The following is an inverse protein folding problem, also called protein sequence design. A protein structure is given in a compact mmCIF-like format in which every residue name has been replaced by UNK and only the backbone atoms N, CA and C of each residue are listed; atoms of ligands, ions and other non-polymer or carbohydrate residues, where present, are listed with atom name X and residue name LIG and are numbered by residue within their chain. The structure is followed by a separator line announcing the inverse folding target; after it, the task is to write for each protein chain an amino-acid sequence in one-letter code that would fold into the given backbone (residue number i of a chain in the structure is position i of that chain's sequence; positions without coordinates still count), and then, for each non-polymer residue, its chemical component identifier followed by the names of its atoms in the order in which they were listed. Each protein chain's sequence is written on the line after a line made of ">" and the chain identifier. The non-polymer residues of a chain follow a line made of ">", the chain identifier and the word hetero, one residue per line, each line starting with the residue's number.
data_IF_668252906000
#
_entry.id   IF_668252906000
#
_cell.length_a   1.000
_cell.length_b   1.000
_cell.length_c   1.000
_cell.angle_alpha   90.00
_cell.angle_beta   90.00
_cell.angle_gamma   90.00
#
_symmetry.space_group_name_H-M   'P 1'
#
loop_
_entity.id
_entity.type
_entity.pdbx_description
1 polymer ?
#
# COMPACT_ATOMS: atom_id res chain seq x y z
N UNK A 1 -29.03 -4.16 -17.19
CA UNK A 1 -28.41 -5.22 -17.19
C UNK A 1 -26.82 -4.61 -16.91
N UNK A 2 -26.29 -4.73 -16.59
CA UNK A 2 -24.88 -4.39 -16.53
C UNK A 2 -23.53 -5.56 -17.82
N UNK A 3 -23.12 -5.00 -19.06
CA UNK A 3 -22.66 -5.57 -20.12
C UNK A 3 -21.60 -6.11 -19.55
N UNK A 4 -20.98 -7.16 -20.36
CA UNK A 4 -19.96 -8.47 -19.93
C UNK A 4 -18.98 -7.86 -19.37
N UNK A 5 -18.43 -6.92 -21.14
CA UNK A 5 -16.82 -5.97 -20.24
C UNK A 5 -17.33 -4.85 -19.27
N UNK A 6 -18.31 -4.48 -18.79
CA UNK A 6 -18.13 -3.91 -17.41
C UNK A 6 -18.26 -4.88 -16.36
N UNK A 7 -18.95 -5.86 -16.39
CA UNK A 7 -18.98 -6.75 -15.32
C UNK A 7 -17.42 -7.77 -15.11
N UNK A 8 -17.20 -7.81 -15.94
CA UNK A 8 -15.63 -8.76 -16.03
C UNK A 8 -14.13 -7.42 -15.90
N UNK A 9 -14.53 -6.25 -16.16
CA UNK A 9 -13.95 -4.97 -15.75
C UNK A 9 -13.81 -4.80 -14.16
N UNK A 10 -14.91 -4.92 -13.07
CA UNK A 10 -15.07 -4.27 -12.46
C UNK A 10 -14.44 -5.83 -11.01
N UNK A 11 -15.17 -7.15 -11.91
CA UNK A 11 -14.19 -8.08 -10.94
C UNK A 11 -12.04 -7.78 -11.26
N UNK A 12 -12.00 -7.48 -12.41
CA UNK A 12 -10.20 -7.57 -12.17
C UNK A 12 -10.13 -6.35 -11.27
N UNK A 13 -10.84 -5.55 -11.61
CA UNK A 13 -10.80 -3.75 -10.91
C UNK A 13 -10.65 -4.33 -9.24
N UNK A 14 -11.38 -5.40 -8.57
CA UNK A 14 -11.11 -5.52 -7.22
C UNK A 14 -10.05 -6.86 -6.98
N UNK A 15 -9.67 -7.36 -7.98
CA UNK A 15 -8.74 -8.65 -7.95
C UNK A 15 -7.69 -7.68 -7.73
N UNK A 16 -7.30 -6.78 -8.55
CA UNK A 16 -6.02 -5.96 -8.55
C UNK A 16 -5.70 -5.11 -7.73
N UNK A 17 -7.08 -4.06 -6.90
CA UNK A 17 -7.16 -3.55 -6.15
C UNK A 17 -6.56 -4.32 -4.42
N UNK A 18 -7.80 -4.99 -4.35
CA UNK A 18 -7.83 -5.58 -3.16
C UNK A 18 -6.62 -6.77 -2.27
N UNK A 19 -5.14 -6.26 -2.81
CA UNK A 19 -4.06 -6.87 -2.13
C UNK A 19 -3.48 -6.54 -0.84
N UNK A 20 -2.88 -7.63 0.02
CA UNK A 20 -1.78 -7.65 0.80
C UNK A 20 -0.90 -6.58 0.66
N UNK A 21 -0.90 -5.84 2.29
CA UNK A 21 0.06 -5.04 2.56
C UNK A 21 0.37 -5.09 3.78
N UNK A 22 1.72 -4.83 4.30
CA UNK A 22 2.26 -5.15 5.87
C UNK A 22 2.98 -3.33 5.50
N UNK A 23 1.90 -2.82 6.87
CA UNK A 23 2.44 -1.41 7.18
C UNK A 23 2.46 -0.21 6.27
N UNK A 24 2.90 0.74 6.20
CA UNK A 24 2.94 1.73 5.08
C UNK A 24 3.22 1.57 3.62
N UNK A 25 1.95 1.88 2.80
CA UNK A 25 2.71 1.70 1.58
C UNK A 25 4.00 2.39 1.09
N UNK A 26 4.18 3.42 1.15
CA UNK A 26 5.20 4.41 1.05
C UNK A 26 6.73 4.08 0.94
N UNK A 27 6.57 3.87 1.95
CA UNK A 27 8.11 2.99 2.73
C UNK A 27 7.98 1.31 1.88
N UNK A 28 7.44 0.85 1.70
CA UNK A 28 7.08 -0.25 1.05
C UNK A 28 7.96 0.07 -0.68
N UNK A 29 7.31 1.04 -1.10
CA UNK A 29 7.41 1.72 -2.62
C UNK A 29 8.62 1.84 -2.73
N UNK A 30 9.33 2.22 -1.43
CA UNK A 30 10.62 2.69 -1.48
C UNK A 30 11.46 1.39 -1.70
N UNK A 31 11.72 1.21 -0.25
CA UNK A 31 12.25 -0.93 -0.22
C UNK A 31 12.24 -1.41 -1.37
N UNK A 32 10.52 -1.51 -2.13
CA UNK A 32 10.71 -2.39 -3.68
C UNK A 32 11.70 -1.55 -4.88
N UNK A 33 11.49 -0.26 -5.10
CA UNK A 33 12.69 0.22 -5.64
C UNK A 33 14.00 -0.22 -5.44
N UNK A 34 14.19 -0.34 -3.88
CA UNK A 34 15.62 -0.46 -3.52
C UNK A 34 16.37 -1.45 -4.00
N UNK A 35 15.64 -2.56 -3.65
CA UNK A 35 15.62 -4.15 -4.16
C UNK A 35 15.88 -3.98 -5.40
N UNK A 36 14.64 -3.69 -6.59
CA UNK A 36 15.03 -3.33 -7.70
C UNK A 36 16.41 -3.12 -8.39
N UNK A 37 16.83 -2.34 -7.06
CA UNK A 37 17.92 -1.34 -7.93
C UNK A 37 19.12 -2.42 -6.98
N UNK A 38 19.31 -3.43 -6.13
CA UNK A 38 20.51 -4.01 -5.63
C UNK A 38 20.55 -5.21 -6.97
N UNK A 39 18.96 -5.68 -7.43
CA UNK A 39 19.11 -6.90 -8.13
C UNK A 39 19.54 -6.20 -10.18
N UNK A 40 19.57 -4.96 -9.69
CA UNK A 40 20.16 -4.26 -11.24
C UNK A 40 21.48 -4.06 -11.45
N UNK A 41 22.05 -3.68 -10.06
CA UNK A 41 23.19 -3.22 -9.74
C UNK A 41 24.16 -4.72 -9.71
N UNK A 42 23.68 -5.45 -8.65
CA UNK A 42 24.19 -7.21 -8.47
C UNK A 42 24.79 -6.92 -7.27
N UNK A 43 24.87 -5.62 -6.46
CA UNK A 43 25.54 -5.53 -5.25
C UNK A 43 24.12 -4.10 -4.36
N UNK A 44 24.83 -4.50 -2.80
CA UNK A 44 24.29 -2.99 -2.27
C UNK A 44 25.21 -1.93 -2.89
N UNK A 45 24.84 -0.82 -2.98
CA UNK A 45 25.06 1.09 -3.72
C UNK A 45 26.09 1.10 -2.23
N UNK A 46 27.25 1.22 -2.64
CA UNK A 46 28.12 2.45 -1.77
C UNK A 46 27.66 3.63 -1.97
N UNK A 47 26.84 4.21 -3.03
CA UNK A 47 26.63 5.71 -2.71
C UNK A 47 24.71 5.35 -3.62
N UNK A 48 24.21 6.29 -2.96
CA UNK A 48 22.47 6.41 -3.85
C UNK A 48 22.26 7.70 -3.52
N UNK A 49 21.41 8.10 -4.62
CA UNK A 49 20.89 9.27 -5.03
C UNK A 49 19.60 9.32 -5.46
N UNK A 50 18.43 9.50 -4.68
CA UNK A 50 17.32 9.66 -4.51
C UNK A 50 16.35 10.20 -4.38
N UNK A 51 15.87 10.95 -6.09
CA UNK A 51 14.52 11.55 -6.01
C UNK A 51 13.28 11.44 -5.79
N UNK A 52 12.56 11.93 -5.14
CA UNK A 52 11.53 11.34 -4.59
C UNK A 52 10.43 12.75 -4.83
N UNK A 53 9.11 12.36 -5.07
CA UNK A 53 7.89 13.55 -4.88
C UNK A 53 7.50 13.81 -3.69
N UNK A 54 7.19 15.08 -3.55
CA UNK A 54 7.12 15.68 -1.78
C UNK A 54 6.26 14.86 -1.21
N UNK A 55 4.97 14.22 -1.64
CA UNK A 55 3.95 13.41 -1.01
C UNK A 55 4.73 11.79 -0.15
N UNK A 56 5.89 11.26 -1.24
CA UNK A 56 6.37 10.35 -0.30
C UNK A 56 7.12 11.23 0.91
N UNK A 57 7.78 12.29 0.34
CA UNK A 57 8.82 12.51 1.30
C UNK A 57 7.78 13.09 2.77
N UNK A 58 7.05 13.91 1.96
CA UNK A 58 6.37 13.67 3.66
C UNK A 58 5.50 12.95 4.26
N UNK A 59 4.99 12.01 3.56
CA UNK A 59 4.09 11.17 4.45
C UNK A 59 5.71 9.33 5.06
N UNK A 60 6.62 9.72 5.21
CA UNK A 60 7.08 8.75 4.77
C UNK A 60 8.14 9.08 6.25
N UNK A 61 8.44 10.39 6.27
CA UNK A 61 9.50 11.25 7.09
C UNK A 61 9.40 10.84 8.55
N UNK A 62 8.26 10.46 9.25
CA UNK A 62 8.47 9.32 10.74
C UNK A 62 7.74 8.41 10.81
N UNK A 63 7.45 7.99 9.70
CA UNK A 63 6.82 6.29 9.76
C UNK A 63 7.57 5.60 9.76
N UNK A 64 7.49 4.64 10.65
CA UNK A 64 8.38 3.44 11.18
C UNK A 64 8.23 2.19 9.90
N UNK A 65 9.45 1.88 9.39
CA UNK A 65 9.33 0.58 8.42
C UNK A 65 9.83 -0.33 8.87
N UNK A 66 8.76 -1.50 8.30
CA UNK A 66 7.90 -2.58 9.21
C UNK A 66 9.43 -3.26 9.46
N UNK A 67 9.75 -4.25 10.11
CA UNK A 67 10.75 -5.64 10.26
C UNK A 67 12.05 -4.75 10.16
N UNK A 68 12.16 -3.26 10.89
CA UNK A 68 13.65 -2.66 11.44
C UNK A 68 13.76 -2.37 12.52
N UNK A 69 12.87 -3.12 13.59
CA UNK A 69 13.23 -2.36 14.73
C UNK A 69 12.97 -1.27 15.23
N UNK A 70 12.66 -0.82 14.69
CA UNK A 70 12.06 0.98 14.94
C UNK A 70 12.18 2.03 14.23
N UNK A 71 13.31 1.41 13.10
CA UNK A 71 13.82 2.80 12.52
C UNK A 71 12.91 3.60 11.52
N UNK A 72 13.16 4.44 10.92
CA UNK A 72 12.16 5.52 10.71
C UNK A 72 12.84 6.22 9.00
N UNK A 73 11.99 6.92 8.31
CA UNK A 73 12.00 7.60 7.26
C UNK A 73 12.47 6.80 6.29
N UNK A 74 12.86 8.04 5.04
CA UNK A 74 12.72 7.98 4.05
C UNK A 74 14.61 6.65 3.45
N UNK A 75 15.75 7.16 4.39
CA UNK A 75 16.74 6.50 4.42
C UNK A 75 16.45 5.17 4.60
N UNK A 76 16.29 5.16 5.91
CA UNK A 76 15.76 3.70 6.96
C UNK A 76 14.54 2.58 5.56
N UNK A 77 13.64 3.21 5.22
CA UNK A 77 13.16 2.35 4.15
C UNK A 77 13.78 1.95 2.83
N UNK A 78 14.89 2.68 2.17
CA UNK A 78 15.63 2.39 1.32
C UNK A 78 16.40 1.47 1.80
N UNK A 79 17.29 2.01 2.96
CA UNK A 79 18.25 0.71 3.56
C UNK A 79 17.65 -0.62 3.42
N UNK A 80 16.25 -0.97 3.95
CA UNK A 80 15.35 -1.75 4.27
C UNK A 80 15.55 -2.65 2.82
N UNK A 81 14.95 -1.92 1.89
CA UNK A 81 15.13 -2.70 0.60
C UNK A 81 15.98 -3.46 -0.02
N UNK A 82 17.41 -2.72 0.26
CA UNK A 82 18.78 -3.16 0.03
C UNK A 82 18.72 -4.69 0.53
N UNK A 83 18.08 -4.95 1.58
CA UNK A 83 18.92 -6.10 2.89
C UNK A 83 17.47 -7.21 2.35
N UNK A 84 16.40 -6.99 1.46
CA UNK A 84 15.12 -7.48 0.84
C UNK A 84 15.44 -8.82 0.33
N UNK A 85 15.07 -9.71 0.23
CA UNK A 85 15.62 -10.76 -0.44
C UNK A 85 15.06 -11.50 -1.93
N UNK A 86 13.61 -10.96 -2.05
CA UNK A 86 13.55 -10.87 -3.28
C UNK A 86 12.50 -9.67 -3.67
N UNK A 87 11.92 -9.51 -4.95
CA UNK A 87 10.84 -8.60 -5.75
C UNK A 87 9.81 -9.45 -5.57
N UNK A 88 9.40 -10.48 -5.50
CA UNK A 88 8.34 -11.45 -6.25
C UNK A 88 7.22 -11.06 -5.23
N UNK A 89 7.21 -10.58 -4.10
CA UNK A 89 6.28 -10.71 -2.95
C UNK A 89 5.76 -8.92 -2.86
N UNK A 90 6.48 -8.16 -3.98
CA UNK A 90 5.23 -6.96 -4.05
C UNK A 90 5.42 -6.04 -2.68
N UNK A 91 3.93 -5.95 -2.20
CA UNK A 91 4.36 -5.03 -1.01
C UNK A 91 4.30 -5.65 -0.08
N UNK A 92 4.74 -7.04 -0.06
CA UNK A 92 5.53 -7.63 0.78
C UNK A 92 6.52 -7.85 1.05
N UNK A 93 7.47 -7.00 0.11
CA UNK A 93 8.94 -7.19 -0.17
C UNK A 93 9.69 -7.05 1.64
N UNK A 94 9.19 -6.50 2.52
CA UNK A 94 9.95 -6.03 3.77
C UNK A 94 9.52 -7.41 4.52
N UNK A 95 8.91 -8.22 4.05
CA UNK A 95 8.75 -9.37 4.93
C UNK A 95 9.86 -10.63 4.84
N UNK A 96 10.20 -10.55 3.72
CA UNK A 96 11.82 -11.02 3.66
C UNK A 96 12.81 -11.26 4.66
N UNK A 97 12.88 -9.72 5.82
CA UNK A 97 13.96 -9.08 6.03
C UNK A 97 13.53 -10.25 7.80
N UNK A 98 15.12 -10.47 8.46
CA UNK A 98 14.96 -10.89 9.65
C UNK A 98 15.34 -10.35 10.69
N UNK A 99 15.54 -10.68 11.96
CA UNK A 99 16.46 -10.15 12.94
C UNK A 99 17.66 -9.10 12.61
N UNK A 100 18.28 -10.25 11.66
CA UNK A 100 19.83 -10.01 11.41
C UNK A 100 20.27 -8.84 10.51
N UNK A 101 19.30 -8.80 9.44
CA UNK A 101 19.04 -7.55 9.00
C UNK A 101 18.58 -6.30 8.90
N UNK A 102 18.36 -6.03 10.25
CA UNK A 102 18.07 -5.15 10.71
C UNK A 102 19.56 -4.09 11.42
N UNK A 103 20.01 -5.11 12.16
CA UNK A 103 21.70 -4.58 12.35
C UNK A 103 22.67 -4.29 11.33
N UNK A 104 22.29 -4.50 10.30
CA UNK A 104 23.21 -4.90 8.71
C UNK A 104 22.27 -3.13 8.19
N UNK A 105 20.80 -3.15 8.13
CA UNK A 105 20.59 -2.20 7.88
C UNK A 105 20.68 -0.70 8.75
N UNK A 106 21.29 -1.01 10.44
CA UNK A 106 21.56 0.45 11.22
C UNK A 106 23.34 0.85 11.12
N UNK A 107 23.76 -0.17 10.46
CA UNK A 107 25.18 -0.04 9.82
C UNK A 107 25.42 1.13 9.06
N UNK A 108 24.99 0.31 8.06
CA UNK A 108 24.52 0.92 6.37
C UNK A 108 23.98 2.06 6.47
N UNK A 109 23.08 2.72 7.28
CA UNK A 109 22.68 3.70 8.10
C UNK A 109 23.80 4.73 8.25
N UNK A 110 24.88 4.24 9.16
CA UNK A 110 26.05 5.39 9.65
C UNK A 110 26.65 5.93 8.61
N UNK A 111 26.76 4.90 7.41
CA UNK A 111 27.82 5.64 6.52
C UNK A 111 26.99 7.04 5.70
N UNK A 112 25.93 7.88 6.13
CA UNK A 112 25.33 8.80 5.83
C UNK A 112 25.28 8.50 3.78
N UNK A 113 25.37 7.37 2.87
CA UNK A 113 25.45 7.07 1.35
C UNK A 113 24.35 7.32 1.02
N UNK A 114 23.20 7.70 1.28
CA UNK A 114 21.82 7.89 0.74
C UNK A 114 21.42 9.35 0.74
N UNK A 115 21.35 10.23 -0.34
CA UNK A 115 21.01 11.47 -0.66
C UNK A 115 19.73 11.13 -1.28
N UNK A 116 19.12 11.85 -0.72
CA UNK A 116 17.14 12.56 -0.97
C UNK A 116 17.39 13.60 -1.22
N UNK A 117 16.48 13.76 -2.49
CA UNK A 117 16.58 15.22 -3.52
C UNK A 117 14.66 14.97 -3.89
N UNK A 118 13.95 16.41 -3.94
CA UNK A 118 12.55 16.11 -3.99
C UNK A 118 12.48 16.40 -5.72
N UNK A 119 11.42 15.44 -6.05
CA UNK A 119 11.44 15.07 -7.60
C UNK A 119 10.05 16.81 -8.29
N UNK A 120 10.94 17.02 -9.27
CA UNK A 120 9.61 17.66 -9.82
C UNK A 120 9.17 17.14 -11.70
N UNK A 121 9.26 15.66 -11.79
CA UNK A 121 8.39 15.39 -12.20
C UNK A 121 7.11 15.17 -12.21
N UNK A 122 6.15 15.34 -12.86
CA UNK A 122 4.67 15.18 -13.04
C UNK A 122 4.15 14.35 -12.22
N UNK A 123 4.46 13.59 -11.22
CA UNK A 123 3.88 12.01 -11.00
C UNK A 123 3.25 12.62 -9.60
N UNK A 124 2.12 12.12 -9.01
CA UNK A 124 1.73 12.08 -7.65
C UNK A 124 2.87 11.05 -6.93
N UNK A 125 2.88 10.05 -7.26
CA UNK A 125 3.91 9.09 -7.09
C UNK A 125 4.82 9.01 -8.00
N UNK A 126 6.49 9.45 -7.31
CA UNK A 126 7.68 9.17 -7.75
C UNK A 126 8.70 9.00 -7.22
N UNK A 127 9.18 7.63 -7.62
CA UNK A 127 10.62 7.74 -6.74
C UNK A 127 11.57 6.73 -7.56
N UNK A 128 12.99 7.55 -7.51
CA UNK A 128 13.92 7.11 -8.75
C UNK A 128 15.15 7.41 -7.99
N UNK A 129 15.81 6.20 -7.44
CA UNK A 129 16.83 5.68 -7.02
C UNK A 129 18.22 5.41 -8.00
N UNK A 130 19.34 5.96 -7.83
CA UNK A 130 20.48 5.77 -8.58
C UNK A 130 21.83 5.31 -7.85
N UNK A 131 22.42 4.07 -7.94
CA UNK A 131 23.03 3.52 -7.02
C UNK A 131 24.69 3.46 -7.92
N UNK A 132 25.37 3.31 -7.45
CA UNK A 132 26.46 3.29 -7.54
C UNK A 132 27.25 2.16 -6.63
N UNK A 133 28.02 0.92 -7.32
CA UNK A 133 28.90 0.08 -6.17
C UNK A 133 30.13 0.37 -6.74
N UNK A 134 31.16 -0.18 -5.45
CA UNK A 134 32.64 -0.39 -5.04
C UNK A 134 33.37 -0.02 -6.47
N UNK A 135 33.00 -0.59 -7.64
CA UNK A 135 33.51 -0.72 -8.97
C UNK A 135 33.56 0.35 -9.70
N UNK A 136 32.90 1.10 -9.69
CA UNK A 136 31.97 2.65 -10.26
C UNK A 136 30.85 1.98 -11.41
N UNK A 137 30.51 1.01 -11.38
CA UNK A 137 29.21 0.47 -12.07
C UNK A 137 27.88 1.61 -11.53
N UNK A 138 27.00 1.85 -12.12
CA UNK A 138 25.81 2.91 -12.01
C UNK A 138 24.45 1.87 -12.26
N UNK A 139 23.76 1.74 -11.72
CA UNK A 139 21.90 1.57 -11.82
C UNK A 139 21.36 2.82 -11.67
N UNK A 140 19.94 2.66 -12.07
CA UNK A 140 18.89 3.48 -11.99
C UNK A 140 17.57 2.46 -12.37
N UNK A 141 16.74 3.08 -10.89
CA UNK A 141 15.26 2.50 -11.16
C UNK A 141 14.48 3.74 -10.78
N UNK A 142 13.05 3.60 -11.42
CA UNK A 142 12.34 4.79 -11.10
C UNK A 142 10.78 3.96 -10.94
N UNK A 143 10.20 4.08 -10.39
CA UNK A 143 8.83 3.43 -10.00
C UNK A 143 7.48 5.04 -10.11
N UNK A 144 6.83 4.70 -10.79
CA UNK A 144 6.02 6.02 -11.19
C UNK A 144 4.49 5.59 -11.37
N UNK A 145 3.33 6.60 -11.09
CA UNK A 145 1.68 6.17 -11.12
C UNK A 145 1.56 4.99 -9.72
N UNK A 146 2.14 4.11 -9.74
CA UNK A 146 1.35 3.05 -8.89
C UNK A 146 2.59 2.34 -7.45
N UNK A 147 2.29 2.03 -6.65
CA UNK A 147 3.82 1.87 -5.99
C UNK A 147 4.89 0.73 -5.97
N UNK A 148 4.45 -0.18 -6.87
CA UNK A 148 5.26 -1.57 -7.62
C UNK A 148 5.51 -1.25 -8.69
N UNK A 149 5.00 -0.31 -10.07
CA UNK A 149 5.04 0.04 -11.24
C UNK A 149 6.53 0.35 -11.57
N UNK A 150 7.31 -0.18 -11.92
CA UNK A 150 8.66 0.17 -12.09
C UNK A 150 8.60 0.72 -13.59
N UNK A 151 8.81 1.73 -14.08
CA UNK A 151 8.77 2.83 -14.89
C UNK A 151 10.60 2.70 -15.62
N UNK A 152 11.33 2.46 -15.01
CA UNK A 152 12.72 2.78 -15.41
C UNK A 152 13.49 2.04 -15.19
N UNK A 153 14.69 1.49 -15.71
CA UNK A 153 15.72 0.79 -15.67
C UNK A 153 16.83 1.06 -16.39
N UNK A 154 17.82 1.06 -15.86
CA UNK A 154 19.08 1.65 -16.84
C UNK A 154 20.42 1.18 -15.61
N UNK A 155 21.70 0.28 -16.80
CA UNK A 155 22.62 -0.03 -16.18
C UNK A 155 24.04 0.78 -17.34
N UNK A 156 24.76 1.44 -16.46
CA UNK A 156 25.61 1.99 -17.42
C UNK A 156 25.47 2.61 -18.58
N UNK A 157 24.53 3.62 -18.14
CA UNK A 157 24.34 4.39 -19.99
C UNK A 157 23.10 3.50 -20.45
N UNK A 158 22.98 2.34 -20.35
CA UNK A 158 22.13 1.22 -21.06
C UNK A 158 20.82 1.46 -20.78
N UNK A 159 19.49 1.47 -21.38
CA UNK A 159 18.34 1.65 -21.07
C UNK A 159 17.54 0.42 -21.57
N UNK A 160 17.34 -0.31 -20.02
CA UNK A 160 16.26 -1.63 -19.61
C UNK A 160 15.03 -1.34 -20.32
N UNK A 161 14.77 -0.43 -19.34
CA UNK A 161 13.10 -0.43 -19.53
C UNK A 161 12.56 0.84 -19.31
N UNK A 162 12.07 1.60 -19.99
CA UNK A 162 11.75 2.91 -20.31
C UNK A 162 10.13 3.12 -20.55
N UNK A 163 9.10 2.97 -19.88
CA UNK A 163 7.60 3.78 -19.98
C UNK A 163 7.69 4.78 -20.13
N UNK A 164 6.77 5.51 -21.20
CA UNK A 164 6.02 6.64 -21.17
C UNK A 164 4.97 6.84 -20.37
N UNK A 165 4.76 8.43 -20.54
CA UNK A 165 3.61 8.71 -19.67
C UNK A 165 2.31 8.00 -19.92
N UNK A 166 1.54 7.81 -20.68
CA UNK A 166 0.50 6.90 -21.48
C UNK A 166 0.71 5.20 -20.71
N UNK A 167 1.49 4.49 -21.13
CA UNK A 167 1.93 3.55 -20.12
C UNK A 167 1.61 3.60 -18.54
N UNK A 168 2.01 4.75 -18.19
CA UNK A 168 1.88 5.14 -16.66
C UNK A 168 0.86 4.86 -16.43
N UNK A 169 -0.02 5.92 -16.90
CA UNK A 169 -1.38 6.10 -16.77
C UNK A 169 -2.40 5.16 -17.08
N UNK A 170 -1.94 3.76 -17.67
CA UNK A 170 -3.04 2.82 -18.59
C UNK A 170 -4.03 2.23 -17.44
N UNK A 171 -3.85 2.09 -16.41
CA UNK A 171 -4.54 1.48 -15.18
C UNK A 171 -5.34 2.13 -14.49
N UNK A 172 -4.83 3.68 -14.70
CA UNK A 172 -5.54 4.76 -14.14
C UNK A 172 -7.73 4.62 -15.30
N UNK A 173 -7.37 4.23 -16.44
CA UNK A 173 -8.38 3.83 -17.66
C UNK A 173 -9.35 2.95 -17.11
N UNK A 174 -9.26 1.87 -16.65
CA UNK A 174 -9.87 1.14 -15.96
C UNK A 174 -10.87 1.44 -15.23
N UNK A 175 -10.26 2.45 -13.73
CA UNK A 175 -11.10 3.00 -13.02
C UNK A 175 -12.51 4.11 -14.04
N UNK A 176 -12.14 4.86 -15.07
CA UNK A 176 -12.61 5.53 -15.46
C UNK A 176 -14.38 4.92 -16.18
N UNK A 177 -14.58 3.70 -16.05
CA UNK A 177 -15.61 2.90 -16.52
C UNK A 177 -16.70 2.73 -15.00
N UNK A 178 -16.06 3.17 -14.05
CA UNK A 178 -16.83 3.13 -12.98
C UNK A 178 -18.13 4.11 -12.63
N UNK A 179 -19.21 4.24 -12.38
CA UNK A 179 -19.87 4.92 -11.37
C UNK A 179 -21.18 4.36 -10.89
N UNK A 180 -21.67 4.85 -9.83
CA UNK A 180 -22.36 4.36 -8.78
C UNK A 180 -23.38 3.91 -9.30
N UNK A 181 -24.07 3.83 -10.38
CA UNK A 181 -25.45 3.14 -10.32
C UNK A 181 -24.80 1.53 -11.27
N UNK A 182 -23.76 1.54 -11.67
CA UNK A 182 -23.67 0.24 -12.70
C UNK A 182 -22.89 -0.39 -11.18
N UNK A 183 -22.23 0.44 -10.47
CA UNK A 183 -21.43 -0.82 -9.38
C UNK A 183 -23.17 -0.89 -8.07
N UNK A 184 -24.06 -0.32 -8.07
CA UNK A 184 -25.00 -1.20 -7.20
C UNK A 184 -25.70 -2.29 -7.81
N UNK A 185 -25.91 -2.14 -9.55
CA UNK A 185 -26.42 -3.71 -9.73
C UNK A 185 -25.41 -4.07 -9.89
N UNK A 186 -23.94 -4.34 -9.80
CA UNK A 186 -22.88 -5.21 -10.27
C UNK A 186 -23.17 -5.63 -8.69
N UNK A 187 -22.95 -5.07 -7.81
CA UNK A 187 -23.10 -5.71 -6.46
C UNK A 187 -24.17 -6.54 -6.07
N UNK A 188 -25.03 -6.24 -6.44
CA UNK A 188 -26.16 -7.24 -6.56
C UNK A 188 -26.85 -8.22 -7.46
N UNK A 189 -26.12 -8.26 -8.76
CA UNK A 189 -25.96 -9.27 -9.88
C UNK A 189 -24.77 -10.72 -9.82
N UNK A 190 -23.56 -10.06 -9.10
CA UNK A 190 -22.16 -10.80 -9.39
C UNK A 190 -22.60 -12.40 -8.69
N UNK A 191 -21.97 -13.07 -9.33
CA UNK A 191 -21.74 -14.58 -8.66
C UNK A 191 -20.78 -14.33 -7.51
N UNK A 192 -20.94 -13.72 -6.39
CA UNK A 192 -19.91 -14.02 -5.15
C UNK A 192 -19.19 -15.15 -5.07
N UNK A 193 -19.70 -16.16 -6.04
CA UNK A 193 -17.89 -17.29 -5.34
C UNK A 193 -16.58 -16.71 -6.12
N UNK A 194 -16.75 -15.67 -7.56
CA UNK A 194 -15.86 -15.00 -7.80
C UNK A 194 -15.00 -14.35 -6.90
N UNK A 195 -15.19 -13.48 -6.14
CA UNK A 195 -14.87 -12.61 -5.18
C UNK A 195 -14.64 -12.69 -3.80
N UNK A 196 -14.83 -14.14 -3.45
CA UNK A 196 -15.43 -14.69 -1.73
C UNK A 196 -13.94 -14.21 -1.22
N UNK A 197 -13.32 -15.05 -1.71
CA UNK A 197 -11.47 -15.49 -1.09
C UNK A 197 -11.30 -14.01 -1.05
N UNK A 198 -11.17 -13.17 -1.80
CA UNK A 198 -10.65 -11.69 -1.96
C UNK A 198 -11.31 -10.80 -0.58
N UNK A 199 -12.71 -11.05 -0.69
CA UNK A 199 -13.19 -10.00 0.24
C UNK A 199 -13.68 -10.64 1.35
N UNK A 200 -13.52 -11.88 1.64
CA UNK A 200 -13.25 -12.57 3.22
C UNK A 200 -11.98 -11.91 3.45
N UNK A 201 -10.50 -12.52 2.75
CA UNK A 201 -9.41 -11.94 3.11
C UNK A 201 -9.24 -10.66 3.60
N UNK A 202 -10.07 -9.62 3.32
CA UNK A 202 -9.81 -8.30 3.49
C UNK A 202 -10.63 -8.23 4.29
N UNK A 203 -12.06 -8.41 5.23
CA UNK A 203 -12.10 -8.40 6.47
C UNK A 203 -11.46 -9.38 7.25
N UNK A 204 -10.75 -10.00 7.50
CA UNK A 204 -10.18 -11.17 8.37
C UNK A 204 -8.89 -9.98 8.29
N UNK A 205 -7.90 -9.70 7.65
CA UNK A 205 -6.58 -8.90 7.88
C UNK A 205 -7.31 -7.83 8.34
N UNK A 206 -8.13 -7.40 8.15
CA UNK A 206 -8.85 -5.55 8.39
C UNK A 206 -8.68 -5.89 9.61
N UNK A 207 -10.00 -6.62 9.94
CA UNK A 207 -9.90 -6.83 11.68
C UNK A 207 -8.95 -7.17 12.92
N UNK A 208 -8.13 -8.15 11.87
CA UNK A 208 -6.83 -8.52 12.97
C UNK A 208 -6.54 -7.47 13.52
N UNK A 209 -5.84 -6.40 12.42
CA UNK A 209 -5.60 -5.19 12.58
C UNK A 209 -5.80 -4.20 13.78
N UNK A 210 -7.52 -4.58 13.63
CA UNK A 210 -7.96 -3.55 14.48
C UNK A 210 -8.55 -3.70 15.67
N UNK A 211 -8.60 -5.40 16.20
CA UNK A 211 -8.59 -5.76 17.01
C UNK A 211 -7.08 -5.77 17.88
N UNK A 212 -5.97 -5.59 17.87
CA UNK A 212 -4.97 -5.18 17.70
C UNK A 212 -4.60 -3.91 18.10
N UNK A 213 -4.76 -3.01 17.43
CA UNK A 213 -5.32 -1.79 17.63
C UNK A 213 -5.93 -1.30 18.97
N UNK A 214 -7.25 -2.00 19.36
CA UNK A 214 -8.16 -1.97 20.02
C UNK A 214 -7.43 -2.38 21.33
N UNK A 215 -6.77 -3.16 21.77
CA UNK A 215 -6.02 -3.99 22.56
C UNK A 215 -4.95 -3.19 23.13
N UNK A 216 -3.95 -3.19 21.91
CA UNK A 216 -2.62 -2.80 22.29
C UNK A 216 -2.46 -1.10 22.21
N UNK A 217 -1.47 -0.69 22.92
CA UNK A 217 -0.95 0.76 22.66
C UNK A 217 -0.55 0.92 21.11
N UNK A 218 -0.90 1.68 20.22
CA UNK A 218 -0.26 2.35 19.29
C UNK A 218 -1.08 3.64 19.01
N UNK A 219 -0.14 4.44 18.65
CA UNK A 219 -0.42 5.52 17.74
C UNK A 219 -0.56 6.65 18.75
N UNK A 220 -1.95 7.47 18.70
CA UNK A 220 -2.78 8.22 19.52
C UNK A 220 -3.80 7.42 20.11
N UNK A 221 -4.14 5.78 20.23
CA UNK A 221 -5.38 5.62 20.68
C UNK A 221 -6.32 5.57 20.51
N UNK A 222 -6.51 6.76 19.56
CA UNK A 222 -7.96 6.96 18.91
C UNK A 222 -9.17 6.53 18.76
N UNK A 223 -9.25 5.34 18.68
CA UNK A 223 -9.83 3.92 18.61
C UNK A 223 -10.71 3.60 19.77
N UNK A 224 -9.65 3.37 20.99
CA UNK A 224 -10.18 2.95 22.28
C UNK A 224 -10.88 4.35 22.89
N UNK A 225 -10.18 5.54 22.53
CA UNK A 225 -10.46 6.79 23.55
C UNK A 225 -11.87 7.28 22.75
N UNK A 226 -12.48 7.06 21.37
CA UNK A 226 -13.71 6.73 21.55
C UNK A 226 -15.30 5.35 21.87
N UNK A 227 -14.43 4.62 22.27
CA UNK A 227 -14.80 4.26 22.64
C UNK A 227 -15.09 4.22 24.67
N UNK A 228 -14.08 4.79 25.12
CA UNK A 228 -14.28 4.75 26.31
C UNK A 228 -14.52 6.41 26.78
N UNK A 229 -15.23 7.29 25.36
CA UNK A 229 -15.80 8.48 25.70
C UNK A 229 -17.24 8.43 25.29
N UNK A 230 -17.41 7.55 24.44
CA UNK A 230 -18.82 7.57 23.56
C UNK A 230 -19.70 6.19 23.55
N UNK A 231 -19.08 5.06 24.25
CA UNK A 231 -19.75 3.64 24.41
C UNK A 231 -18.99 3.15 23.18
N UNK A 232 -20.07 1.65 23.00
CA UNK A 232 -19.60 1.26 22.16
C UNK A 232 -21.47 1.51 20.99
N UNK A 233 -21.78 1.75 21.15
CA UNK A 233 -22.74 1.74 19.97
C UNK A 233 -22.23 1.62 18.28
N UNK A 234 -23.18 1.10 17.32
CA UNK A 234 -22.62 0.86 15.85
C UNK A 234 -21.97 1.99 15.51
N UNK A 235 -22.22 3.30 15.26
CA UNK A 235 -21.44 4.29 14.69
C UNK A 235 -19.91 4.93 15.49
N UNK A 236 -20.36 4.93 16.33
CA UNK A 236 -18.87 4.91 17.83
C UNK A 236 -18.31 3.48 16.92
N UNK A 237 -18.45 2.65 17.16
CA UNK A 237 -17.63 1.24 16.76
C UNK A 237 -17.10 1.14 15.49
N UNK A 238 -17.88 1.20 14.78
CA UNK A 238 -17.59 1.63 13.57
C UNK A 238 -16.00 2.65 13.13
N UNK A 239 -16.26 4.01 13.56
CA UNK A 239 -15.20 4.72 13.60
C UNK A 239 -13.95 4.36 14.46
N UNK A 240 -14.02 3.76 15.68
CA UNK A 240 -12.96 3.24 16.37
C UNK A 240 -12.39 1.91 16.27
N UNK A 241 -13.16 0.97 15.37
CA UNK A 241 -12.50 0.21 14.68
C UNK A 241 -11.11 0.63 13.23
N UNK A 242 -12.05 1.63 12.22
CA UNK A 242 -11.26 1.87 11.59
C UNK A 242 -9.90 2.78 12.34
N UNK A 243 -10.13 3.56 13.12
CA UNK A 243 -9.00 4.43 13.45
C UNK A 243 -8.27 3.29 14.29
N UNK A 244 -8.47 2.61 15.25
CA UNK A 244 -7.27 1.58 16.01
C UNK A 244 -6.44 0.91 15.12
N UNK A 245 -7.13 0.14 13.78
CA UNK A 245 -6.87 -0.64 13.08
C UNK A 245 -5.30 0.66 12.10
N UNK A 246 -5.88 1.86 11.94
CA UNK A 246 -5.01 2.86 11.12
C UNK A 246 -4.08 3.17 12.19
N UNK A 247 -4.19 3.94 13.64
CA UNK A 247 -3.29 3.67 14.32
C UNK A 247 -2.16 2.48 14.94
N UNK A 248 -2.66 1.10 14.74
CA UNK A 248 -1.66 0.31 14.60
C UNK A 248 -0.81 0.01 13.39
N UNK A 249 -1.66 0.62 12.35
CA UNK A 249 -0.58 0.12 10.85
C UNK A 249 0.44 1.03 11.11
N UNK A 250 -0.04 2.36 11.28
CA UNK A 250 1.23 3.64 11.00
C UNK A 250 1.88 3.59 12.28
N UNK A 251 1.97 3.25 13.38
CA UNK A 251 2.87 2.63 14.42
C UNK A 251 3.96 1.32 14.36
N UNK A 252 3.44 0.49 13.18
CA UNK A 252 4.58 -0.57 13.01
C UNK A 252 3.88 -1.66 13.09
N UNK A 253 2.89 -2.01 13.68
CA UNK A 253 2.01 -2.95 14.05
C UNK A 253 2.44 -4.51 12.79
N UNK A 254 2.74 -5.37 13.28
CA UNK A 254 3.20 -6.37 11.91
C UNK A 254 2.13 -7.34 11.90
N UNK A 255 1.09 -6.63 11.44
CA UNK A 255 -0.13 -7.45 10.72
C UNK A 255 -0.31 -6.97 9.62
N UNK A 256 -0.28 -7.55 8.41
CA UNK A 256 -1.01 -7.23 7.23
C UNK A 256 -2.15 -6.92 7.36
N UNK A 257 -2.42 -5.85 6.40
CA UNK A 257 -3.69 -5.13 5.86
C UNK A 257 -4.13 -5.51 4.20
N UNK A 258 -5.29 -5.71 3.88
CA UNK A 258 -5.79 -5.37 2.94
C UNK A 258 -5.83 -3.82 2.72
N UNK A 259 -5.28 -3.57 1.20
CA UNK A 259 -5.32 -2.12 0.83
C UNK A 259 -6.40 -1.88 -0.36
N UNK A 260 -6.57 -0.28 -0.75
CA UNK A 260 -7.48 -0.25 -1.70
C UNK A 260 -7.11 1.18 -1.83
N UNK A 261 -7.06 1.16 -3.49
CA UNK A 261 -6.06 2.30 -3.99
C UNK A 261 -4.69 2.69 -3.68
N UNK A 262 -3.96 2.13 -3.58
CA UNK A 262 -2.84 1.69 -3.00
C UNK A 262 -2.42 2.06 -1.55
N UNK A 263 -4.01 2.07 -0.61
CA UNK A 263 -3.88 3.00 0.62
C UNK A 263 -4.26 1.88 1.70
N UNK A 264 -3.44 1.44 2.47
CA UNK A 264 -3.94 0.37 3.43
C UNK A 264 -5.38 1.22 4.46
N UNK A 265 -4.99 2.36 4.94
CA UNK A 265 -5.72 3.58 5.87
C UNK A 265 -7.04 3.48 4.78
N UNK A 266 -6.75 2.97 3.53
CA UNK A 266 -7.92 3.37 2.78
C UNK A 266 -8.71 1.74 2.89
N UNK A 267 -7.99 1.24 2.60
CA UNK A 267 -9.00 -0.45 2.35
C UNK A 267 -9.41 -0.61 4.10
N UNK A 268 -9.04 -0.17 5.34
CA UNK A 268 -9.66 -0.25 6.47
C UNK A 268 -10.72 0.47 6.13
N UNK A 269 -11.04 1.46 6.29
CA UNK A 269 -11.66 2.55 6.62
C UNK A 269 -12.98 2.29 5.43
N UNK A 270 -12.34 1.44 3.99
CA UNK A 270 -13.81 0.87 2.92
C UNK A 270 -14.32 0.00 3.79
N UNK A 271 -13.62 -1.18 4.59
CA UNK A 271 -14.13 -2.42 4.92
C UNK A 271 -14.31 -2.42 6.67
N UNK A 272 -14.10 -1.61 7.98
CA UNK A 272 -14.06 -1.79 9.11
C UNK A 272 -15.71 -1.51 9.16
N UNK A 273 -16.19 -0.03 8.57
CA UNK A 273 -17.58 -0.12 9.37
C UNK A 273 -18.94 -0.82 8.82
N UNK A 274 -18.18 -1.12 7.38
CA UNK A 274 -19.09 -2.40 6.87
C UNK A 274 -19.27 -3.58 7.69
N UNK A 275 -18.52 -4.04 8.20
CA UNK A 275 -18.06 -4.99 8.60
C UNK A 275 -19.04 -5.34 10.30
N UNK A 276 -18.93 -4.05 11.17
CA UNK A 276 -19.41 -3.62 12.04
C UNK A 276 -21.09 -3.30 12.23
N UNK A 277 -21.27 -3.00 11.12
CA UNK A 277 -22.59 -2.53 10.56
C UNK A 277 -23.32 -3.90 10.22
N UNK A 278 -22.64 -4.73 9.39
CA UNK A 278 -23.24 -6.24 9.05
C UNK A 278 -23.46 -6.75 10.23
N UNK A 279 -22.60 -6.76 11.20
CA UNK A 279 -22.87 -8.24 12.45
C UNK A 279 -23.67 -7.31 13.38
N UNK A 280 -23.67 -6.06 13.45
CA UNK A 280 -24.57 -5.30 14.51
C UNK A 280 -26.24 -5.52 13.75
N UNK A 281 -26.41 -5.15 12.61
CA UNK A 281 -28.16 -5.79 12.11
C UNK A 281 -27.92 -7.04 11.50
N UNK A 282 -27.27 -8.24 12.50
CA UNK A 282 -27.43 -9.93 11.94
C UNK A 282 -27.40 -9.71 10.38
N UNK A 283 -26.49 -9.06 9.61
CA UNK A 283 -26.78 -9.39 8.14
C UNK A 283 -26.28 -10.75 7.74
N UNK A 284 -26.70 -11.10 6.51
CA UNK A 284 -26.15 -12.67 6.14
C UNK A 284 -24.25 -11.97 5.90
N UNK A 285 -23.58 -12.93 5.52
CA UNK A 285 -22.59 -13.27 4.97
C UNK A 285 -22.38 -12.70 3.68
N UNK A 286 -23.43 -12.58 2.89
CA UNK A 286 -24.02 -12.74 1.26
C UNK A 286 -23.95 -11.10 1.42
N UNK A 287 -24.74 -10.62 1.81
CA UNK A 287 -25.34 -9.27 2.38
C UNK A 287 -23.81 -8.36 2.88
N UNK A 288 -23.28 -9.09 3.54
CA UNK A 288 -22.07 -7.91 3.84
C UNK A 288 -20.78 -7.55 3.20
N UNK A 289 -20.63 -9.33 2.09
CA UNK A 289 -19.91 -8.89 0.76
C UNK A 289 -20.29 -8.17 -0.19
N UNK A 290 -21.80 -8.03 -0.51
CA UNK A 290 -22.44 -7.24 -1.63
C UNK A 290 -22.21 -5.66 -0.77
N UNK A 291 -22.10 -5.45 0.17
CA UNK A 291 -22.22 -4.24 0.76
C UNK A 291 -20.87 -3.83 0.59
N UNK A 292 -19.78 -4.42 0.88
CA UNK A 292 -17.89 -4.26 0.88
C UNK A 292 -17.87 -4.14 -0.41
N UNK A 293 -18.53 -4.48 -1.71
CA UNK A 293 -17.90 -4.54 -2.86
C UNK A 293 -18.71 -3.28 -3.32
N UNK A 294 -19.52 -2.75 -3.32
CA UNK A 294 -20.14 -1.37 -3.03
C UNK A 294 -19.44 -0.08 -2.83
N UNK A 295 -18.65 -0.44 -1.27
CA UNK A 295 -17.85 0.02 -0.60
C UNK A 295 -16.51 0.40 -1.00
N UNK A 296 -15.65 -0.38 -1.72
CA UNK A 296 -14.83 -0.48 -2.50
C UNK A 296 -14.93 -0.19 -3.74
N UNK A 297 -15.83 -0.64 -4.36
CA UNK A 297 -15.96 0.56 -5.75
C UNK A 297 -16.54 1.58 -5.53
N UNK A 298 -17.06 2.10 -4.67
CA UNK A 298 -17.48 3.58 -4.71
C UNK A 298 -16.22 4.64 -4.27
N UNK A 299 -15.63 3.78 -3.52
CA UNK A 299 -14.44 4.57 -2.49
C UNK A 299 -13.15 4.75 -3.80
N UNK A 300 -13.15 3.87 -5.06
CA UNK A 300 -12.12 3.98 -5.72
C UNK A 300 -12.70 4.86 -7.12
N UNK A 301 -14.20 4.73 -7.16
CA UNK A 301 -14.85 6.32 -7.99
C UNK A 301 -14.69 7.43 -7.48
N UNK A 302 -14.76 7.33 -6.40
CA UNK A 302 -14.33 8.89 -5.92
C UNK A 302 -12.86 9.67 -6.13
N UNK A 303 -12.04 8.62 -5.68
CA UNK A 303 -10.58 8.79 -5.30
C UNK A 303 -10.50 9.29 -7.13
N UNK A 304 -10.91 8.32 -7.87
CA UNK A 304 -10.76 8.92 -9.57
C UNK A 304 -11.01 10.05 -9.78
N UNK A 305 -12.17 10.52 -9.58
CA UNK A 305 -13.30 11.38 -9.60
C UNK A 305 -12.14 12.74 -9.00
N UNK A 306 -11.60 12.77 -8.17
CA UNK A 306 -11.21 13.80 -7.28
C UNK A 306 -9.62 14.16 -7.91
N UNK A 307 -9.35 12.92 -8.95
CA UNK A 307 -7.86 13.52 -9.38
C UNK A 307 -8.07 14.12 -11.03
N UNK A 308 -8.87 13.85 -11.43
CA UNK A 308 -9.45 14.74 -13.05
C UNK A 308 -9.65 15.92 -12.58
#
# INVERSE_FOLDING_TARGET
>A
MLDEVKYNNYIEILKHELIPAMGCTEPIALAYCARALVELLGSIPEKTNATICGNIIKNVKSVIVPKTNGLKGLEAAIAAGYYAKSLNNGFSVLETLDDSDSLKIREYLKLENIKVMPSNKPYRLYIELEGYDISGNRAKVAIAGEHTNICHKEYNGNIILDKNFEEIQADAKLHQSLNVVDIIEFANTVDLKELKDILQRQINYNLAIAKEGLKSHYGAGIGRLLLDTYGNDTNVSARAYAAAASDARMSGCPLPVIILSGSGNQGITASMPIYVFAKNLNASDDAMLRALIVSDLITLDQIGRAHV
#
